data_IF_299523116601
#
_entry.id   IF_299523116601
#
_cell.length_a   1.000
_cell.length_b   1.000
_cell.length_c   1.000
_cell.angle_alpha   90.00
_cell.angle_beta   90.00
_cell.angle_gamma   90.00
#
_symmetry.space_group_name_H-M   'P 1'
#
loop_
_entity.id
_entity.type
_entity.pdbx_description
1 polymer ?
#
# COMPACT_ATOMS: atom_id res chain seq x y z
N UNK A 1 -15.17 0.83 -4.77
CA UNK A 1 -15.07 -0.21 -4.71
C UNK A 1 -14.43 -1.07 -3.42
N UNK A 2 -13.26 -0.31 -3.14
CA UNK A 2 -12.13 -0.94 -2.38
C UNK A 2 -12.73 -0.46 -0.81
N UNK A 3 -13.38 0.84 -0.53
CA UNK A 3 -13.75 0.63 0.18
C UNK A 3 -15.35 0.28 1.10
N UNK A 4 -16.19 0.27 -0.67
CA UNK A 4 -17.23 -0.79 -0.59
C UNK A 4 -17.26 -2.15 0.01
N UNK A 5 -16.45 -2.79 -0.73
CA UNK A 5 -15.48 -4.26 0.00
C UNK A 5 -15.57 -4.31 1.20
N UNK A 6 -15.18 -3.15 2.29
CA UNK A 6 -14.00 -2.92 3.18
C UNK A 6 -12.78 -3.76 2.96
N UNK A 7 -12.51 -4.13 2.08
CA UNK A 7 -11.03 -4.43 1.73
C UNK A 7 -10.04 -3.62 3.04
N UNK A 8 -9.83 -4.39 4.20
CA UNK A 8 -8.15 -4.22 4.74
C UNK A 8 -6.98 -4.13 4.24
N UNK A 9 -6.08 -3.49 4.58
CA UNK A 9 -4.86 -3.16 4.39
C UNK A 9 -3.97 -4.97 3.82
N UNK A 10 -4.29 -5.70 4.96
CA UNK A 10 -3.69 -7.09 4.85
C UNK A 10 -4.34 -7.35 3.10
N UNK A 11 -5.35 -7.46 3.09
CA UNK A 11 -6.48 -8.11 2.11
C UNK A 11 -5.54 -7.78 1.11
N UNK A 12 -5.86 -6.35 0.91
CA UNK A 12 -5.60 -5.62 -0.19
C UNK A 12 -3.94 -5.69 -0.61
N UNK A 13 -3.15 -5.94 0.03
CA UNK A 13 -1.69 -5.82 -0.28
C UNK A 13 -1.38 -7.78 -0.75
N UNK A 14 -2.62 -8.86 -0.62
CA UNK A 14 -2.71 -10.00 -0.95
C UNK A 14 -3.58 -9.93 -2.45
N UNK A 15 -4.44 -8.92 -2.76
CA UNK A 15 -5.21 -8.79 -3.91
C UNK A 15 -4.99 -9.36 -5.12
N UNK A 16 -5.72 -10.26 -6.02
CA UNK A 16 -5.29 -10.59 -6.79
C UNK A 16 -5.93 -10.07 -8.37
N UNK A 17 -5.60 -9.65 -9.48
CA UNK A 17 -6.47 -9.45 -10.26
C UNK A 17 -7.43 -10.51 -10.90
N UNK A 18 -7.95 -11.78 -10.52
CA UNK A 18 -9.23 -12.58 -10.49
C UNK A 18 -10.27 -11.87 -9.51
N UNK A 19 -10.06 -11.43 -8.58
CA UNK A 19 -10.55 -11.10 -6.89
C UNK A 19 -10.82 -9.57 -7.56
N UNK A 20 -10.15 -8.94 -8.63
CA UNK A 20 -10.62 -7.57 -9.18
C UNK A 20 -11.74 -7.72 -9.65
N UNK A 21 -11.37 -8.28 -11.18
CA UNK A 21 -12.61 -8.84 -11.79
C UNK A 21 -13.81 -9.36 -11.47
N UNK A 22 -13.65 -9.99 -10.62
CA UNK A 22 -14.74 -10.93 -9.68
C UNK A 22 -15.68 -9.40 -9.18
N UNK A 23 -15.20 -8.42 -8.38
CA UNK A 23 -15.86 -7.47 -7.97
C UNK A 23 -16.04 -6.29 -8.85
N UNK A 24 -16.27 -6.75 -10.52
CA UNK A 24 -16.47 -5.44 -11.59
C UNK A 24 -15.62 -4.34 -12.25
N UNK A 25 -14.69 -4.88 -11.98
CA UNK A 25 -13.42 -3.29 -12.46
C UNK A 25 -12.97 -4.06 -13.87
N UNK A 26 -12.77 -3.12 -14.69
CA UNK A 26 -12.30 -3.26 -15.97
C UNK A 26 -10.69 -3.80 -16.16
N UNK A 27 -10.22 -4.30 -16.97
CA UNK A 27 -9.09 -4.82 -17.00
C UNK A 27 -7.75 -4.18 -16.81
N UNK A 28 -7.92 -2.76 -17.19
CA UNK A 28 -6.93 -1.67 -17.10
C UNK A 28 -6.81 -1.16 -15.52
N UNK A 29 -7.83 -0.91 -14.65
CA UNK A 29 -7.29 -0.80 -13.17
C UNK A 29 -7.62 -2.33 -12.51
N UNK A 30 -7.60 -3.16 -12.90
CA UNK A 30 -6.98 -4.58 -12.07
C UNK A 30 -5.78 -4.52 -12.59
N UNK A 31 -4.89 -3.98 -13.52
CA UNK A 31 -3.96 -4.47 -13.98
C UNK A 31 -3.03 -3.78 -12.91
N UNK A 32 -3.02 -1.70 -12.63
CA UNK A 32 -3.05 -1.63 -11.62
C UNK A 32 -2.97 -1.30 -10.66
N UNK A 33 -3.96 -1.46 -10.23
CA UNK A 33 -3.90 -2.04 -8.53
C UNK A 33 -2.98 -3.15 -8.08
N UNK A 34 -3.33 -4.60 -9.09
CA UNK A 34 -2.51 -5.50 -8.50
C UNK A 34 -0.87 -5.04 -8.89
N UNK A 35 -0.79 -4.73 -9.32
CA UNK A 35 0.97 -3.95 -9.72
C UNK A 35 1.27 -3.20 -8.62
N UNK A 36 0.50 -2.19 -8.20
CA UNK A 36 0.32 -1.26 -7.01
C UNK A 36 0.36 -1.93 -5.58
N UNK A 37 -0.13 -3.22 -5.46
CA UNK A 37 -0.53 -3.89 -4.23
C UNK A 37 1.19 -4.53 -4.16
N UNK A 38 1.38 -5.02 -5.50
CA UNK A 38 3.02 -5.62 -5.41
C UNK A 38 4.42 -5.14 -4.96
N UNK A 39 3.80 -3.65 -5.62
CA UNK A 39 5.19 -2.55 -5.58
C UNK A 39 5.17 -2.77 -3.55
N UNK A 40 3.73 -1.85 -3.47
CA UNK A 40 3.93 -1.87 -2.25
C UNK A 40 4.46 -2.81 -0.94
N UNK A 41 4.11 -4.25 -1.46
CA UNK A 41 5.06 -5.63 -0.53
C UNK A 41 6.15 -5.29 -0.99
N UNK A 42 6.91 -4.93 -2.32
CA UNK A 42 8.28 -5.21 -2.08
C UNK A 42 8.89 -3.51 -1.47
N UNK A 43 8.12 -2.53 -1.33
CA UNK A 43 8.51 -1.60 -0.66
C UNK A 43 8.25 -1.25 0.94
N UNK A 44 8.18 -2.83 1.67
CA UNK A 44 8.45 -3.21 2.97
C UNK A 44 9.59 -2.71 3.35
N UNK A 45 10.24 -1.39 3.16
CA UNK A 45 11.73 -0.66 3.87
C UNK A 45 11.05 -0.49 5.22
N UNK A 46 11.61 -0.88 6.10
CA UNK A 46 11.43 -1.42 7.34
C UNK A 46 9.62 -1.30 7.68
N UNK A 47 9.59 -2.12 8.84
CA UNK A 47 8.41 -2.00 9.06
C UNK A 47 8.17 -0.83 9.60
N UNK A 48 6.82 0.00 10.13
CA UNK A 48 6.88 1.34 10.69
C UNK A 48 7.56 1.11 11.97
N UNK A 49 7.08 0.04 12.35
CA UNK A 49 7.69 -0.16 13.85
C UNK A 49 9.05 -0.45 14.78
N UNK A 50 10.38 -0.61 13.18
CA UNK A 50 11.63 -0.31 13.67
C UNK A 50 11.45 1.07 13.77
N UNK A 51 10.96 2.06 13.61
CA UNK A 51 11.02 3.48 13.94
C UNK A 51 10.50 3.22 15.15
N UNK A 52 11.43 2.98 15.99
CA UNK A 52 11.21 3.35 17.70
C UNK A 52 11.00 4.50 18.76
N UNK A 53 12.11 5.63 17.58
CA UNK A 53 11.75 6.67 18.46
C UNK A 53 11.45 8.08 17.11
N UNK A 54 11.11 9.50 17.77
CA UNK A 54 10.60 10.50 17.12
C UNK A 54 12.05 10.30 16.07
N UNK A 55 13.02 10.35 16.62
CA UNK A 55 14.16 10.55 15.77
C UNK A 55 14.12 9.76 14.50
N UNK A 56 13.66 8.51 14.80
CA UNK A 56 13.92 7.27 13.35
C UNK A 56 12.59 7.96 12.79
N UNK A 57 11.84 8.56 13.13
CA UNK A 57 10.53 8.05 12.83
C UNK A 57 11.09 10.14 11.68
N UNK A 58 11.59 11.14 12.02
CA UNK A 58 11.98 12.20 11.13
C UNK A 58 13.21 12.06 10.37
N UNK A 59 14.10 11.07 10.71
CA UNK A 59 15.20 11.00 9.36
C UNK A 59 14.61 10.37 8.19
N UNK A 60 13.69 9.09 8.76
CA UNK A 60 12.78 8.74 7.31
C UNK A 60 11.50 10.26 6.45
N UNK A 61 10.98 10.96 7.10
CA UNK A 61 10.06 11.93 6.89
C UNK A 61 10.96 12.60 5.79
N UNK A 62 12.09 13.43 6.53
CA UNK A 62 12.96 13.82 6.28
C UNK A 62 13.57 13.17 4.50
N UNK A 63 14.22 12.04 4.62
CA UNK A 63 14.26 11.56 3.20
C UNK A 63 13.58 11.36 2.20
N UNK A 64 12.16 11.57 2.35
CA UNK A 64 10.99 11.55 1.59
C UNK A 64 10.61 12.88 1.10
N UNK A 65 11.30 14.03 1.32
CA UNK A 65 10.59 15.41 1.77
C UNK A 65 9.38 15.49 2.08
N UNK A 66 8.92 14.96 2.79
CA UNK A 66 8.08 14.94 3.82
C UNK A 66 8.08 16.12 4.68
N UNK A 67 7.39 16.89 4.51
CA UNK A 67 7.45 18.47 5.82
C UNK A 67 6.96 17.76 7.44
N UNK A 68 8.06 17.45 8.01
CA UNK A 68 7.81 17.53 9.31
C UNK A 68 7.12 18.73 10.31
N UNK A 69 5.90 18.95 10.27
CA UNK A 69 5.21 20.11 10.47
C UNK A 69 5.19 20.00 12.23
#
# INVERSE_FOLDING_TARGET
>A
IIHKEKVNSCTFLNITEEKLQNIGLSLEPVSNIAVFAKECKNKKLRSFSSYRTKKDLKEVLVKYDVENE
#
